data_IF_291372455370
#
_entry.id   IF_291372455370
#
_cell.length_a   1.000
_cell.length_b   1.000
_cell.length_c   1.000
_cell.angle_alpha   90.00
_cell.angle_beta   90.00
_cell.angle_gamma   90.00
#
_symmetry.space_group_name_H-M   'P 1'
#
loop_
_entity.id
_entity.type
_entity.pdbx_description
1 polymer ?
#
# COMPACT_ATOMS: atom_id res chain seq x y z
N UNK A 1 13.38 7.28 47.16
CA UNK A 1 11.78 7.61 47.15
C UNK A 1 11.13 6.51 46.22
N UNK A 2 9.96 6.15 46.19
CA UNK A 2 9.46 4.48 45.58
C UNK A 2 9.08 5.51 43.99
N UNK A 3 9.24 4.34 43.31
CA UNK A 3 9.24 4.84 41.85
C UNK A 3 7.65 5.31 41.73
N UNK A 4 6.35 4.66 42.58
CA UNK A 4 5.32 4.79 42.66
C UNK A 4 4.83 6.59 43.06
N UNK A 5 5.58 7.00 43.85
CA UNK A 5 5.77 8.14 44.60
C UNK A 5 5.65 9.20 43.98
N UNK A 6 6.92 8.86 42.94
CA UNK A 6 7.13 9.77 41.90
C UNK A 6 6.36 10.39 41.18
N UNK A 7 5.30 9.14 40.14
CA UNK A 7 4.47 9.35 39.21
C UNK A 7 3.29 9.97 40.09
N UNK A 8 2.80 10.00 41.25
CA UNK A 8 1.55 9.93 41.70
C UNK A 8 2.10 11.93 42.10
N UNK A 9 3.13 11.99 42.35
CA UNK A 9 3.50 13.51 43.09
C UNK A 9 3.46 14.27 40.94
N UNK A 10 3.46 13.83 39.97
CA UNK A 10 3.48 14.25 38.83
C UNK A 10 2.01 14.39 38.18
N UNK A 11 1.16 13.63 39.45
CA UNK A 11 -0.27 13.93 38.98
C UNK A 11 -0.72 14.93 39.58
N UNK A 12 -0.11 15.74 40.85
CA UNK A 12 -0.85 16.61 41.66
C UNK A 12 -1.17 18.08 40.71
N UNK A 13 -0.54 18.57 40.11
CA UNK A 13 -0.73 20.00 39.11
C UNK A 13 -1.88 19.80 38.45
N UNK A 14 -1.83 18.75 37.57
CA UNK A 14 -3.33 18.46 37.09
C UNK A 14 -4.60 18.44 37.55
N UNK A 15 -4.63 17.63 38.97
CA UNK A 15 -5.27 17.40 39.71
C UNK A 15 -6.15 19.10 40.30
N UNK A 16 -4.98 20.12 40.51
CA UNK A 16 -5.60 21.21 41.22
C UNK A 16 -5.75 22.06 39.98
N UNK A 17 -5.18 22.13 38.84
CA UNK A 17 -6.25 22.41 37.33
C UNK A 17 -7.58 22.53 37.27
N UNK A 18 -7.74 21.21 37.44
CA UNK A 18 -9.21 20.65 37.35
C UNK A 18 -10.06 20.78 38.57
N UNK A 19 -9.55 20.97 39.90
CA UNK A 19 -10.02 21.75 40.78
C UNK A 19 -10.72 22.76 40.45
N UNK A 20 -9.51 23.80 40.36
CA UNK A 20 -9.51 25.42 40.25
C UNK A 20 -10.72 25.76 38.63
N UNK A 21 -10.60 25.18 37.93
CA UNK A 21 -11.52 25.25 36.97
C UNK A 21 -12.90 24.68 36.87
N UNK A 22 -13.35 24.28 38.49
CA UNK A 22 -14.43 23.89 38.84
C UNK A 22 -15.19 22.87 38.26
N UNK A 23 -14.52 21.89 37.67
CA UNK A 23 -14.67 20.77 36.43
C UNK A 23 -15.13 19.58 37.41
N UNK A 24 -14.03 19.75 38.72
CA UNK A 24 -14.23 17.86 39.91
C UNK A 24 -14.34 18.98 41.23
N UNK A 25 -14.86 18.48 41.76
CA UNK A 25 -14.81 18.45 43.37
C UNK A 25 -13.62 18.08 44.29
N UNK A 26 -13.45 18.27 45.18
CA UNK A 26 -11.78 17.48 45.65
C UNK A 26 -11.82 16.45 46.34
N UNK A 27 -13.26 15.88 46.83
CA UNK A 27 -13.84 14.52 47.13
C UNK A 27 -13.62 13.72 45.97
N UNK A 28 -14.26 14.16 44.69
CA UNK A 28 -14.03 13.09 43.43
C UNK A 28 -12.51 13.44 42.80
N UNK A 29 -11.56 14.36 42.58
CA UNK A 29 -10.02 14.11 42.44
C UNK A 29 -9.73 13.17 43.69
N UNK A 30 -9.62 13.01 44.97
CA UNK A 30 -9.36 12.56 46.16
C UNK A 30 -10.13 10.63 45.48
N UNK A 31 -10.99 10.53 45.07
CA UNK A 31 -11.37 9.21 45.07
C UNK A 31 -10.33 8.61 43.55
N UNK A 32 -10.15 9.57 42.08
CA UNK A 32 -9.75 9.42 41.34
C UNK A 32 -7.58 9.16 41.70
N UNK A 33 -7.33 9.93 42.78
CA UNK A 33 -6.17 9.25 43.14
C UNK A 33 -5.61 8.39 44.00
N UNK A 34 -6.96 8.02 44.59
CA UNK A 34 -6.74 6.68 45.11
C UNK A 34 -6.88 5.50 43.91
N UNK A 35 -7.56 5.55 43.31
CA UNK A 35 -7.49 4.68 42.04
C UNK A 35 -6.06 4.16 41.02
N UNK A 36 -5.80 6.08 41.21
CA UNK A 36 -4.18 5.47 40.43
C UNK A 36 -3.33 5.54 41.14
N UNK A 37 -3.18 5.29 42.56
CA UNK A 37 -2.13 4.43 43.85
C UNK A 37 -2.69 3.26 43.30
N UNK A 38 -3.99 2.91 43.24
CA UNK A 38 -3.64 1.61 43.10
C UNK A 38 -3.48 1.13 41.99
N UNK A 39 -3.43 1.47 40.69
CA UNK A 39 -3.19 1.16 39.36
C UNK A 39 -1.34 1.27 39.51
N UNK A 40 -1.08 2.47 39.57
CA UNK A 40 0.88 2.33 39.99
C UNK A 40 1.36 1.72 40.87
N UNK A 41 0.48 1.17 42.15
CA UNK A 41 1.11 0.24 42.53
C UNK A 41 1.26 -1.48 42.59
N UNK A 42 0.00 -1.73 41.53
CA UNK A 42 -0.10 -2.52 40.42
C UNK A 42 0.86 -3.10 39.50
N UNK A 43 1.13 -1.74 38.73
CA UNK A 43 2.21 -1.44 37.38
C UNK A 43 4.02 -1.40 38.20
N UNK A 44 3.72 -1.17 39.17
CA UNK A 44 5.26 -1.25 39.57
C UNK A 44 5.93 -2.60 40.80
N UNK A 45 4.56 -3.44 40.71
CA UNK A 45 4.66 -4.59 41.55
C UNK A 45 5.18 -5.66 40.09
N UNK A 46 5.87 -6.52 40.93
CA UNK A 46 6.72 -7.68 40.69
C UNK A 46 5.49 -8.76 39.41
N UNK A 47 4.47 -8.79 39.62
CA UNK A 47 3.71 -9.69 39.29
C UNK A 47 2.79 -8.89 38.35
N UNK A 48 3.11 -7.54 38.05
CA UNK A 48 2.54 -7.02 36.73
C UNK A 48 1.91 -7.65 35.67
N UNK A 49 0.64 -7.89 35.35
CA UNK A 49 0.56 -7.69 34.13
C UNK A 49 0.09 -6.83 32.87
N UNK A 50 -0.01 -7.54 31.83
CA UNK A 50 -0.63 -6.09 30.21
C UNK A 50 -1.87 -6.08 30.77
N UNK A 51 -2.84 -6.47 31.30
CA UNK A 51 -4.00 -6.42 31.28
C UNK A 51 -3.99 -5.29 32.37
N UNK A 52 -3.30 -5.39 33.93
CA UNK A 52 -3.38 -4.45 34.25
C UNK A 52 -3.17 -2.97 33.92
N UNK A 53 -2.14 -3.05 32.68
CA UNK A 53 -1.80 -1.43 31.68
C UNK A 53 -3.30 -1.24 30.91
N UNK A 54 -3.65 -2.30 30.54
CA UNK A 54 -4.56 -2.46 29.46
C UNK A 54 -6.30 -1.41 30.04
N UNK A 55 -6.10 -2.22 31.88
CA UNK A 55 -7.50 -1.37 32.61
C UNK A 55 -7.26 -0.24 32.68
N UNK A 56 -5.80 0.32 33.11
CA UNK A 56 -5.85 1.66 33.73
C UNK A 56 -5.60 2.24 32.29
N UNK A 57 -4.92 2.10 31.12
CA UNK A 57 -5.49 2.85 30.15
C UNK A 57 -7.06 3.23 30.06
N UNK A 58 -7.69 1.94 30.11
CA UNK A 58 -8.91 2.31 29.91
C UNK A 58 -9.51 3.81 31.10
N UNK A 59 -9.41 3.18 32.48
CA UNK A 59 -9.50 3.90 33.41
C UNK A 59 -9.52 5.71 32.98
N UNK A 60 -8.14 5.97 32.66
CA UNK A 60 -7.96 7.31 32.17
C UNK A 60 -8.49 7.79 30.87
N UNK A 61 -8.92 6.60 30.07
CA UNK A 61 -9.48 7.14 28.95
C UNK A 61 -10.82 7.62 29.15
N UNK A 62 -11.36 6.84 30.37
CA UNK A 62 -12.79 7.52 30.70
C UNK A 62 -12.59 8.38 31.70
N UNK A 63 -11.85 8.74 32.13
CA UNK A 63 -11.63 10.09 33.02
C UNK A 63 -11.57 10.99 31.89
N UNK A 64 -10.93 11.08 31.12
CA UNK A 64 -10.85 12.00 29.59
C UNK A 64 -12.30 12.53 29.26
N UNK A 65 -13.05 11.30 28.82
CA UNK A 65 -14.43 11.31 28.22
C UNK A 65 -14.94 12.13 29.07
N UNK A 66 -15.08 11.67 30.64
CA UNK A 66 -16.01 11.95 31.36
C UNK A 66 -15.28 13.98 31.66
N UNK A 67 -14.49 14.43 32.30
CA UNK A 67 -14.21 15.72 31.86
C UNK A 67 -14.57 16.72 30.66
N UNK A 68 -14.24 16.02 29.51
CA UNK A 68 -14.62 16.64 28.38
C UNK A 68 -16.16 16.74 28.12
N UNK A 69 -17.24 16.53 28.64
CA UNK A 69 -18.67 16.23 28.81
C UNK A 69 -18.47 17.41 29.65
N UNK A 70 -17.70 16.94 30.93
CA UNK A 70 -18.11 17.96 31.87
C UNK A 70 -17.92 19.87 31.60
N UNK A 71 -16.30 19.66 30.67
CA UNK A 71 -16.07 20.71 30.27
C UNK A 71 -17.02 21.41 29.39
N UNK A 72 -17.93 20.41 28.51
CA UNK A 72 -19.05 20.87 27.33
C UNK A 72 -20.13 21.44 28.03
N UNK A 73 -20.61 20.79 29.40
CA UNK A 73 -21.33 21.29 30.26
C UNK A 73 -21.71 22.08 30.98
N UNK A 74 -20.43 22.23 31.99
CA UNK A 74 -20.14 23.22 32.86
C UNK A 74 -19.65 24.86 32.21
N UNK A 75 -18.73 24.99 31.27
CA UNK A 75 -18.00 25.99 30.80
C UNK A 75 -18.42 25.81 29.73
N UNK A 76 -19.26 25.43 29.12
CA UNK A 76 -19.96 25.70 27.76
C UNK A 76 -19.02 25.22 26.62
N UNK A 77 -17.83 25.39 26.97
CA UNK A 77 -16.51 25.11 26.20
C UNK A 77 -15.83 23.74 25.41
N UNK A 78 -15.48 23.56 24.50
CA UNK A 78 -14.97 22.41 24.31
C UNK A 78 -13.33 22.64 24.74
N UNK A 79 -12.56 23.35 25.37
CA UNK A 79 -11.49 23.50 26.30
C UNK A 79 -11.01 24.16 26.99
N UNK A 80 -10.35 23.85 28.22
CA UNK A 80 -10.12 24.77 28.82
C UNK A 80 -8.80 25.65 28.72
N UNK A 81 -8.04 25.28 27.66
CA UNK A 81 -6.93 25.85 27.16
C UNK A 81 -6.02 25.84 28.64
N UNK A 82 -5.94 24.61 29.62
CA UNK A 82 -5.09 24.43 30.41
C UNK A 82 -4.01 23.33 30.75
N UNK A 83 -3.66 23.29 31.59
CA UNK A 83 -2.70 22.13 31.68
C UNK A 83 -3.58 20.65 31.78
N UNK A 84 -4.54 20.66 32.26
CA UNK A 84 -5.87 19.48 32.30
C UNK A 84 -5.81 19.28 30.93
N UNK A 85 -6.16 19.80 29.66
CA UNK A 85 -6.21 19.34 28.91
C UNK A 85 -5.44 18.00 27.95
N UNK A 86 -4.49 18.33 28.60
CA UNK A 86 -3.32 17.50 27.42
C UNK A 86 -2.54 16.48 28.12
N UNK A 87 -2.64 16.92 29.60
CA UNK A 87 -2.01 15.96 30.94
C UNK A 87 -2.49 14.41 30.87
N UNK A 88 -3.22 14.50 30.83
CA UNK A 88 -4.18 13.00 30.72
C UNK A 88 -3.77 12.25 29.63
N UNK A 89 -3.52 12.89 28.40
CA UNK A 89 -3.32 12.51 26.97
C UNK A 89 -2.06 11.87 27.16
N UNK A 90 -0.97 12.64 27.73
CA UNK A 90 0.19 12.67 27.76
C UNK A 90 0.42 11.23 28.89
N UNK A 91 -0.17 11.40 29.99
CA UNK A 91 -0.21 9.83 30.51
C UNK A 91 -0.84 8.71 30.20
N UNK A 92 -1.96 8.72 29.32
CA UNK A 92 -1.84 7.64 28.80
C UNK A 92 -0.79 7.01 27.75
N UNK A 93 -0.52 7.93 26.95
CA UNK A 93 1.01 7.59 26.54
C UNK A 93 1.76 7.10 26.68
N UNK A 94 2.05 7.72 27.92
CA UNK A 94 3.28 7.05 28.77
C UNK A 94 2.88 5.96 29.49
N UNK A 95 1.85 5.91 29.83
CA UNK A 95 1.66 4.44 30.01
C UNK A 95 1.81 3.03 29.02
N UNK A 96 1.15 3.85 28.31
CA UNK A 96 1.76 2.56 27.12
C UNK A 96 3.15 2.42 26.48
N UNK A 97 3.91 3.67 26.78
CA UNK A 97 5.35 3.16 26.41
C UNK A 97 6.44 2.64 27.98
N UNK A 98 5.43 2.84 29.08
CA UNK A 98 5.72 2.27 30.20
C UNK A 98 5.86 0.41 29.73
N UNK A 99 4.72 0.11 29.60
CA UNK A 99 3.60 -1.32 29.06
C UNK A 99 4.56 -1.85 28.35
N UNK A 100 5.18 -1.31 26.97
CA UNK A 100 5.47 -1.91 25.94
C UNK A 100 6.98 -1.86 26.05
N UNK A 101 7.55 -1.01 26.94
CA UNK A 101 8.84 -1.25 27.46
C UNK A 101 9.10 -2.33 28.11
N UNK A 102 8.04 -2.82 29.46
CA UNK A 102 8.42 -4.27 30.60
C UNK A 102 7.51 -5.03 29.73
N UNK A 103 6.71 -5.13 28.55
CA UNK A 103 6.15 -6.34 27.69
C UNK A 103 6.12 -6.02 26.34
N UNK A 104 7.89 -6.29 25.67
CA UNK A 104 8.25 -6.30 24.28
C UNK A 104 6.97 -7.09 23.48
N UNK A 105 6.87 -7.98 23.81
CA UNK A 105 6.87 -9.50 22.99
C UNK A 105 5.00 -8.94 22.30
N UNK A 106 4.15 -8.42 23.09
CA UNK A 106 2.57 -8.30 23.32
C UNK A 106 2.45 -7.16 21.61
N UNK A 107 2.75 -7.65 21.05
CA UNK A 107 2.21 -6.86 19.25
C UNK A 107 0.90 -6.09 19.28
N UNK A 108 -0.37 -7.13 20.01
CA UNK A 108 -1.70 -6.34 20.17
C UNK A 108 -1.26 -4.91 21.01
N UNK A 109 -0.70 -5.18 22.22
CA UNK A 109 -0.40 -4.22 23.25
C UNK A 109 0.32 -2.93 22.05
N UNK A 110 1.44 -3.11 21.48
CA UNK A 110 2.23 -2.27 20.75
C UNK A 110 0.97 -1.67 19.11
N UNK A 111 0.51 -2.28 18.41
CA UNK A 111 -0.95 -1.88 17.89
C UNK A 111 -1.89 -0.85 18.54
N UNK A 112 -2.59 -1.32 19.65
CA UNK A 112 -3.16 -0.56 20.64
C UNK A 112 -2.64 1.08 20.38
N UNK A 113 -0.93 1.07 21.10
CA UNK A 113 -0.43 2.16 21.35
C UNK A 113 -0.18 3.09 20.42
N UNK A 114 0.03 2.44 19.00
CA UNK A 114 0.07 2.56 17.60
C UNK A 114 -1.33 3.23 17.04
N UNK A 115 -2.20 2.94 17.48
CA UNK A 115 -3.68 3.12 16.77
C UNK A 115 -4.34 4.66 17.79
N UNK A 116 -3.60 4.57 19.26
CA UNK A 116 -3.86 5.82 20.44
C UNK A 116 -2.82 6.87 19.22
N UNK A 117 -2.03 6.58 19.70
CA UNK A 117 -1.06 7.77 18.84
C UNK A 117 -1.64 8.33 17.63
N UNK A 118 -2.07 7.35 16.69
CA UNK A 118 -2.45 7.91 15.42
C UNK A 118 -4.10 8.85 15.54
N UNK A 119 -4.94 7.95 16.06
CA UNK A 119 -5.95 9.09 16.45
C UNK A 119 -6.32 10.29 17.39
N UNK A 120 -4.75 10.04 17.89
CA UNK A 120 -4.75 11.81 18.09
C UNK A 120 -4.16 12.86 17.05
N UNK A 121 -4.31 12.64 15.78
CA UNK A 121 -3.83 13.11 14.82
C UNK A 121 -2.56 13.97 14.98
N UNK A 122 -3.18 15.28 14.29
CA UNK A 122 -2.71 16.59 14.71
C UNK A 122 -1.71 17.44 15.96
N UNK A 123 -2.45 16.72 17.56
CA UNK A 123 -1.69 16.95 18.74
C UNK A 123 -0.57 15.49 19.01
N UNK A 124 -0.74 15.10 17.85
CA UNK A 124 1.29 14.04 18.08
C UNK A 124 1.53 14.54 16.75
N UNK A 125 3.42 14.50 17.10
CA UNK A 125 4.01 15.23 16.45
C UNK A 125 4.37 13.73 15.56
N UNK A 126 4.28 13.73 14.20
CA UNK A 126 5.18 12.31 13.43
C UNK A 126 6.22 12.11 14.11
N UNK A 127 7.16 13.12 14.40
CA UNK A 127 8.40 11.80 14.87
C UNK A 127 8.33 10.96 16.19
N UNK A 128 7.27 11.07 17.10
CA UNK A 128 6.87 10.34 18.12
C UNK A 128 6.31 9.11 17.22
N UNK A 129 5.34 9.02 16.25
CA UNK A 129 5.28 7.85 15.45
C UNK A 129 5.81 6.99 14.74
N UNK A 130 7.03 7.65 14.78
CA UNK A 130 8.03 7.21 13.65
C UNK A 130 9.16 6.77 14.78
N UNK A 131 9.03 7.41 15.79
CA UNK A 131 9.84 6.39 17.12
C UNK A 131 9.58 5.19 17.70
N UNK A 132 7.96 5.33 17.65
CA UNK A 132 7.85 4.01 18.20
C UNK A 132 7.84 3.20 17.36
N UNK A 133 7.80 3.18 16.06
CA UNK A 133 7.67 2.15 14.53
C UNK A 133 9.43 1.75 15.05
N UNK A 134 10.63 2.72 14.58
CA UNK A 134 11.57 2.56 15.07
C UNK A 134 11.84 1.53 16.11
N UNK A 135 11.45 1.77 17.31
CA UNK A 135 11.38 1.01 18.79
C UNK A 135 11.10 -1.20 17.92
N UNK A 136 9.87 -0.44 17.52
CA UNK A 136 8.93 -1.85 17.40
C UNK A 136 9.58 -2.96 16.00
N UNK A 137 10.15 -2.00 15.22
CA UNK A 137 11.05 -2.77 14.20
C UNK A 137 11.96 -3.18 14.95
N UNK A 138 12.82 -2.59 15.80
CA UNK A 138 14.35 -3.28 16.14
C UNK A 138 14.13 -4.30 17.05
N UNK A 139 12.67 -4.42 17.40
CA UNK A 139 12.66 -5.40 18.75
C UNK A 139 11.88 -6.45 18.05
N UNK A 140 11.31 -6.14 17.22
CA UNK A 140 10.57 -7.55 15.89
C UNK A 140 11.02 -7.33 14.25
N UNK A 141 11.92 -7.52 13.91
CA UNK A 141 12.78 -6.87 12.88
C UNK A 141 11.99 -8.65 12.01
N UNK A 142 11.96 -9.70 12.18
CA UNK A 142 11.11 -10.66 11.77
C UNK A 142 9.22 -10.19 11.26
N UNK A 143 8.75 -9.64 12.03
CA UNK A 143 7.31 -9.29 11.85
C UNK A 143 7.39 -8.45 10.32
N UNK A 144 7.07 -9.19 9.55
CA UNK A 144 6.51 -8.16 7.79
C UNK A 144 5.44 -7.62 8.04
N UNK A 145 4.46 -7.92 9.03
CA UNK A 145 3.03 -6.92 9.02
C UNK A 145 3.70 -5.35 9.79
N UNK A 146 4.71 -5.48 10.41
CA UNK A 146 5.18 -4.52 11.03
C UNK A 146 5.71 -3.15 9.93
N UNK A 147 6.82 -4.04 9.25
CA UNK A 147 7.49 -3.37 8.14
C UNK A 147 6.07 -2.72 6.94
N UNK A 148 5.42 -3.29 6.77
CA UNK A 148 4.32 -2.81 5.88
C UNK A 148 3.54 -2.16 6.68
N UNK A 149 3.07 -2.09 7.72
CA UNK A 149 2.40 -1.11 8.58
C UNK A 149 2.88 0.37 8.89
N UNK A 150 4.44 0.20 8.90
CA UNK A 150 5.27 1.36 9.48
C UNK A 150 5.38 2.21 7.75
N UNK A 151 5.64 1.15 6.47
CA UNK A 151 5.33 1.74 5.57
C UNK A 151 4.24 2.35 4.95
N UNK A 152 3.21 1.62 5.31
CA UNK A 152 1.80 2.42 5.04
C UNK A 152 1.18 3.69 5.54
N UNK A 153 1.84 3.60 7.09
CA UNK A 153 1.41 5.13 7.38
C UNK A 153 2.44 6.12 6.99
N UNK A 154 3.81 5.58 6.50
CA UNK A 154 4.26 6.77 6.01
C UNK A 154 3.98 6.93 4.20
N UNK A 155 3.45 6.46 3.51
CA UNK A 155 2.86 6.46 2.18
C UNK A 155 1.23 7.32 2.81
N UNK A 156 0.38 6.95 3.77
CA UNK A 156 -0.56 7.34 3.39
C UNK A 156 -0.94 8.98 4.14
N UNK A 157 -0.18 9.10 4.86
CA UNK A 157 -0.37 10.23 5.86
C UNK A 157 1.07 11.38 5.46
N UNK A 158 1.76 10.85 5.06
CA UNK A 158 2.96 12.04 4.91
C UNK A 158 3.72 12.17 3.35
N UNK A 159 2.86 10.99 2.92
CA UNK A 159 3.38 10.77 1.37
C UNK A 159 4.47 10.95 0.80
N UNK A 160 5.95 10.28 1.79
CA UNK A 160 7.18 10.30 2.04
C UNK A 160 7.61 9.40 1.44
N UNK A 161 7.92 9.42 -0.36
CA UNK A 161 8.26 8.03 -0.33
C UNK A 161 9.32 7.83 -0.32
N UNK A 162 10.27 8.54 -0.27
CA UNK A 162 12.03 8.39 -0.12
C UNK A 162 11.97 7.55 1.15
N UNK A 163 11.50 7.79 2.96
CA UNK A 163 11.13 7.22 3.85
C UNK A 163 10.42 5.57 3.29
N UNK A 164 9.64 5.72 2.82
CA UNK A 164 8.66 4.62 2.52
C UNK A 164 9.78 3.02 1.85
N UNK A 165 10.61 4.14 0.70
CA UNK A 165 11.31 3.20 0.21
C UNK A 165 12.43 2.24 1.26
N UNK A 166 13.06 3.16 1.81
CA UNK A 166 13.87 2.75 2.98
C UNK A 166 13.60 2.09 4.02
N UNK A 167 12.24 2.15 4.15
CA UNK A 167 11.19 0.87 4.77
C UNK A 167 11.44 -0.24 4.12
N UNK A 168 10.81 -0.29 3.01
CA UNK A 168 10.78 -1.48 2.14
C UNK A 168 12.17 -2.24 1.83
N UNK A 169 13.16 -1.35 1.92
CA UNK A 169 14.25 -1.90 1.18
C UNK A 169 15.12 -2.91 2.81
N UNK A 170 15.19 -1.82 3.88
CA UNK A 170 15.51 -2.52 5.38
C UNK A 170 14.73 -3.35 5.87
N UNK A 171 13.22 -3.67 5.27
CA UNK A 171 12.40 -4.76 5.62
C UNK A 171 12.79 -6.03 4.81
N UNK A 172 13.64 -5.90 3.61
CA UNK A 172 13.77 -6.71 2.44
C UNK A 172 15.65 -7.20 3.09
N UNK A 173 16.10 -6.74 3.17
CA UNK A 173 17.10 -6.91 4.25
C UNK A 173 17.36 -7.80 5.34
N UNK A 174 16.29 -7.61 5.85
CA UNK A 174 15.92 -8.78 7.47
C UNK A 174 14.92 -9.86 7.06
N UNK A 175 14.72 -9.70 5.74
CA UNK A 175 13.06 -10.67 5.79
C UNK A 175 12.97 -10.66 3.89
N UNK A 176 14.29 -11.25 2.68
CA UNK A 176 14.16 -11.80 1.79
C UNK A 176 13.28 -12.68 1.56
N UNK A 177 13.11 -13.92 2.40
CA UNK A 177 12.28 -15.44 1.85
C UNK A 177 11.05 -14.86 2.17
N UNK A 178 10.37 -13.85 2.38
CA UNK A 178 8.68 -13.46 3.00
C UNK A 178 8.05 -13.18 1.95
N UNK A 179 7.09 -13.52 0.84
CA UNK A 179 7.02 -13.41 -0.67
C UNK A 179 6.29 -11.47 -0.51
N UNK A 180 5.62 -11.99 0.64
CA UNK A 180 4.26 -10.81 0.77
C UNK A 180 5.01 -9.31 0.85
N UNK A 181 6.43 -9.45 1.54
CA UNK A 181 7.27 -8.38 1.49
C UNK A 181 7.40 -7.54 0.02
N UNK A 182 7.56 -8.74 -0.71
CA UNK A 182 8.40 -8.22 -2.09
C UNK A 182 6.76 -7.58 -2.71
N UNK A 183 5.88 -8.89 -2.70
CA UNK A 183 4.08 -8.31 -3.15
C UNK A 183 4.08 -6.94 -2.86
N UNK A 184 4.07 -6.66 -1.44
CA UNK A 184 3.84 -4.95 -0.93
C UNK A 184 5.02 -3.92 -1.23
N UNK A 185 5.56 -4.34 -2.05
CA UNK A 185 7.13 -3.09 -1.78
C UNK A 185 6.75 -3.05 -3.74
N UNK A 186 6.76 -3.90 -4.61
CA UNK A 186 5.97 -4.07 -6.05
C UNK A 186 4.67 -2.90 -6.08
N UNK A 187 4.05 -3.68 -5.21
CA UNK A 187 2.48 -2.74 -5.08
C UNK A 187 2.60 -1.44 -4.52
N UNK A 188 3.60 -1.03 -3.92
CA UNK A 188 3.98 0.66 -3.40
C UNK A 188 4.49 1.31 -4.72
N UNK A 189 5.43 0.66 -5.39
CA UNK A 189 6.12 1.49 -6.16
C UNK A 189 5.49 1.55 -7.59
N UNK A 190 4.41 0.48 -8.21
CA UNK A 190 2.93 0.86 -9.17
C UNK A 190 1.96 1.88 -8.61
N UNK A 191 1.73 2.06 -7.35
CA UNK A 191 1.06 3.13 -6.59
C UNK A 191 1.66 4.47 -6.73
N UNK A 192 2.72 4.63 -6.62
CA UNK A 192 3.93 5.54 -6.11
C UNK A 192 3.97 6.17 -7.95
N UNK A 193 3.71 5.21 -8.89
CA UNK A 193 4.36 5.71 -10.80
C UNK A 193 2.50 5.71 -11.06
N UNK A 194 1.70 5.27 -10.55
CA UNK A 194 -0.08 5.93 -10.80
C UNK A 194 -0.26 7.33 -10.67
N UNK A 195 0.21 7.76 -9.34
CA UNK A 195 -0.18 8.94 -8.89
C UNK A 195 0.63 10.30 -9.47
N UNK A 196 2.03 9.48 -9.71
CA UNK A 196 3.26 10.31 -10.58
C UNK A 196 2.01 10.85 -11.80
N UNK A 197 1.90 9.98 -12.70
CA UNK A 197 1.06 9.65 -13.95
C UNK A 197 -0.32 10.57 -14.12
N UNK A 198 -0.55 10.09 -12.90
CA UNK A 198 -2.33 11.03 -12.87
C UNK A 198 -2.40 12.66 -12.32
N UNK A 199 -1.14 12.59 -11.48
CA UNK A 199 -0.63 14.17 -11.33
C UNK A 199 -0.29 14.98 -12.44
N UNK A 200 0.85 14.14 -13.28
CA UNK A 200 0.81 14.50 -14.65
C UNK A 200 -0.22 14.82 -15.86
N UNK A 201 -1.26 14.46 -16.08
CA UNK A 201 -2.41 14.60 -16.29
C UNK A 201 -3.28 15.55 -16.14
N UNK A 202 -3.52 15.51 -14.33
CA UNK A 202 -3.93 16.80 -14.02
C UNK A 202 -3.23 18.05 -14.35
N UNK A 203 -2.07 18.18 -14.44
CA UNK A 203 -1.38 19.31 -14.49
C UNK A 203 -1.64 19.86 -15.79
N UNK A 204 -1.58 19.20 -16.89
CA UNK A 204 -1.83 19.08 -18.10
C UNK A 204 -3.34 19.43 -18.76
N UNK A 205 -3.80 18.97 -17.70
CA UNK A 205 -5.34 19.46 -17.71
C UNK A 205 -5.61 21.06 -17.23
N UNK A 206 -4.33 21.26 -16.27
CA UNK A 206 -5.06 22.48 -15.84
C UNK A 206 -4.41 23.73 -16.24
N UNK A 207 -3.03 23.09 -17.20
CA UNK A 207 -2.52 24.34 -18.00
C UNK A 207 -3.30 24.58 -19.77
N UNK A 208 -4.20 23.36 -19.94
CA UNK A 208 -5.20 23.35 -21.01
C UNK A 208 -6.05 24.31 -20.66
N UNK A 209 -6.97 24.24 -19.52
CA UNK A 209 -8.14 25.26 -18.91
C UNK A 209 -7.92 26.40 -18.57
N UNK A 210 -6.11 26.50 -18.22
CA UNK A 210 -5.94 28.09 -18.04
C UNK A 210 -5.56 29.02 -19.31
N UNK A 211 -5.13 27.59 -20.48
CA UNK A 211 -4.81 28.77 -21.59
C UNK A 211 -7.04 28.20 -22.16
N UNK A 212 -7.91 27.88 -22.00
CA UNK A 212 -8.99 27.80 -22.23
C UNK A 212 -9.84 28.96 -22.02
N UNK A 213 -9.39 29.33 -20.42
CA UNK A 213 -9.70 30.21 -19.75
C UNK A 213 -8.74 31.91 -20.20
N UNK A 214 -7.83 31.67 -20.36
CA UNK A 214 -7.37 32.88 -21.05
C UNK A 214 -7.40 33.50 -22.96
N UNK A 215 -7.81 32.39 -23.20
CA UNK A 215 -8.45 32.81 -24.66
C UNK A 215 -9.97 33.20 -24.48
N UNK A 216 -10.57 32.77 -23.38
CA UNK A 216 -11.93 33.09 -23.32
C UNK A 216 -12.06 34.21 -22.73
N UNK A 217 -11.26 35.02 -21.92
CA UNK A 217 -11.31 36.41 -21.35
C UNK A 217 -10.28 37.02 -22.50
N UNK A 218 -9.32 36.59 -23.52
CA UNK A 218 -9.17 37.42 -24.57
C UNK A 218 -10.36 37.77 -25.17
N UNK A 219 -11.47 36.86 -25.75
CA UNK A 219 -12.67 36.79 -26.37
C UNK A 219 -13.65 37.91 -25.95
N UNK A 220 -13.27 37.71 -24.20
CA UNK A 220 -14.54 38.76 -23.41
C UNK A 220 -13.97 39.92 -23.92
N UNK A 221 -12.51 40.32 -23.54
CA UNK A 221 -12.10 41.31 -23.90
C UNK A 221 -12.39 42.43 -24.93
N UNK A 222 -12.26 41.55 -26.37
CA UNK A 222 -13.08 42.10 -27.53
C UNK A 222 -14.05 42.56 -27.74
N UNK A 223 -15.11 41.89 -26.97
CA UNK A 223 -16.38 42.20 -27.18
C UNK A 223 -16.93 43.69 -26.48
N UNK A 224 -16.19 43.80 -25.69
CA UNK A 224 -16.21 44.90 -24.36
C UNK A 224 -15.18 46.41 -25.29
N UNK A 225 -15.16 46.58 -26.06
CA UNK A 225 -14.72 48.12 -26.30
C UNK A 225 -16.11 49.29 -26.60
N UNK A 226 -15.83 49.88 -25.38
CA UNK A 226 -16.25 51.38 -24.59
C UNK A 226 -16.88 51.51 -23.57
N UNK A 227 -16.35 51.40 -22.47
CA UNK A 227 -16.23 52.83 -21.79
C UNK A 227 -15.69 52.26 -20.48
N UNK A 228 -14.61 53.53 -19.89
CA UNK A 228 -13.69 54.04 -19.06
C UNK A 228 -13.88 53.82 -17.58
N UNK A 229 -13.51 53.10 -16.62
CA UNK A 229 -12.77 53.30 -15.33
C UNK A 229 -12.14 52.18 -14.52
N UNK A 230 -11.53 52.20 -13.77
CA UNK A 230 -10.88 52.06 -12.66
C UNK A 230 -10.75 50.46 -12.12
N UNK A 231 -9.15 50.09 -12.12
CA UNK A 231 -8.69 48.82 -11.53
C UNK A 231 -9.20 48.90 -10.38
N UNK A 232 -10.20 47.87 -9.97
CA UNK A 232 -10.41 47.33 -8.75
C UNK A 232 -10.21 45.80 -8.94
N UNK A 233 -8.57 45.29 -8.49
CA UNK A 233 -8.94 44.04 -7.35
C UNK A 233 -9.80 43.67 -6.70
N UNK A 234 -10.57 42.63 -7.00
CA UNK A 234 -11.50 42.00 -6.11
C UNK A 234 -10.58 41.18 -5.23
N UNK A 235 -10.39 40.63 -4.12
CA UNK A 235 -9.81 40.15 -3.51
C UNK A 235 -10.46 38.25 -3.84
N UNK A 236 -9.45 37.38 -4.36
CA UNK A 236 -10.05 35.80 -4.86
C UNK A 236 -10.09 35.41 -3.17
N UNK A 237 -11.03 35.47 -2.70
CA UNK A 237 -10.98 34.68 -1.73
C UNK A 237 -11.79 32.99 -1.90
N UNK A 238 -10.64 32.33 -2.10
CA UNK A 238 -10.60 31.00 -2.58
C UNK A 238 -9.64 29.48 -3.23
N UNK A 239 -8.54 30.14 -2.44
CA UNK A 239 -7.37 29.52 -3.16
C UNK A 239 -6.35 28.51 -2.36
N UNK A 240 -7.16 28.09 -1.30
CA UNK A 240 -6.04 27.28 0.29
C UNK A 240 -5.50 26.10 -0.78
N UNK A 241 -5.87 25.50 -2.08
CA UNK A 241 -5.71 24.45 -2.81
C UNK A 241 -4.04 24.58 -3.72
N UNK A 242 -4.19 26.18 -4.35
CA UNK A 242 -3.23 27.04 -4.97
C UNK A 242 -2.25 27.18 -4.31
N UNK A 243 -2.10 27.85 -3.19
CA UNK A 243 -1.52 27.99 -2.07
C UNK A 243 -0.44 26.54 -2.08
N UNK A 244 -1.33 25.16 -1.69
CA UNK A 244 -0.22 24.33 -1.21
C UNK A 244 0.36 23.54 -2.70
N UNK A 245 -0.09 23.51 -3.83
CA UNK A 245 0.25 23.07 -5.06
C UNK A 245 1.66 23.80 -5.17
N UNK A 246 1.80 25.14 -4.98
CA UNK A 246 2.99 25.76 -5.45
C UNK A 246 4.00 25.83 -4.61
N UNK A 247 3.56 25.48 -3.36
CA UNK A 247 4.60 25.29 -2.51
C UNK A 247 5.46 24.25 -2.42
N UNK A 248 5.64 22.98 -3.43
CA UNK A 248 6.50 22.07 -4.03
C UNK A 248 7.00 22.45 -5.05
N UNK A 249 8.18 22.01 -5.19
CA UNK A 249 9.19 22.83 -6.51
C UNK A 249 8.25 21.86 -7.96
N UNK A 250 7.70 23.16 -9.03
CA UNK A 250 7.48 22.67 -10.03
C UNK A 250 8.75 22.75 -10.71
N UNK A 251 9.67 22.60 -10.65
CA UNK A 251 11.13 22.30 -11.86
C UNK A 251 10.78 21.33 -12.18
N UNK A 252 10.65 20.20 -11.52
CA UNK A 252 11.33 18.56 -11.89
C UNK A 252 10.34 18.39 -12.59
N UNK A 253 9.05 18.66 -13.08
CA UNK A 253 8.08 17.78 -13.55
C UNK A 253 8.20 17.89 -15.43
N UNK A 254 8.58 18.93 -15.62
CA UNK A 254 9.42 19.03 -17.50
C UNK A 254 10.76 18.22 -17.26
N UNK A 255 11.24 17.60 -16.24
CA UNK A 255 12.84 17.12 -16.63
C UNK A 255 12.58 15.68 -16.81
N UNK A 256 11.53 15.21 -16.70
CA UNK A 256 11.71 13.80 -16.47
C UNK A 256 10.61 13.08 -17.76
N UNK A 257 10.83 14.18 -18.93
CA UNK A 257 10.55 13.04 -20.34
C UNK A 257 9.06 12.71 -20.10
N UNK A 258 8.77 11.70 -21.02
CA UNK A 258 7.34 11.31 -21.42
C UNK A 258 7.74 10.00 -21.07
N UNK A 259 6.29 9.08 -20.81
CA UNK A 259 6.24 7.78 -20.29
C UNK A 259 6.84 7.35 -20.72
N UNK A 260 7.14 7.25 -22.34
CA UNK A 260 8.11 6.16 -23.48
C UNK A 260 9.34 6.65 -23.20
N UNK A 261 10.21 7.72 -22.91
CA UNK A 261 11.36 7.93 -22.58
C UNK A 261 12.05 8.11 -21.16
N UNK A 262 11.73 8.12 -19.91
CA UNK A 262 11.53 7.57 -18.71
C UNK A 262 10.73 6.02 -18.27
N UNK A 263 12.16 5.22 -18.50
CA UNK A 263 11.93 3.59 -17.99
C UNK A 263 11.43 4.04 -16.37
N UNK A 264 11.35 4.75 -15.49
CA UNK A 264 11.05 5.28 -14.19
C UNK A 264 9.82 5.15 -13.95
N UNK A 265 9.24 5.92 -15.37
CA UNK A 265 7.76 6.17 -15.45
C UNK A 265 6.74 4.54 -16.10
N UNK A 266 7.37 3.69 -17.09
CA UNK A 266 6.90 2.77 -17.19
C UNK A 266 6.73 1.27 -16.22
N UNK A 267 7.32 1.97 -15.05
CA UNK A 267 7.39 0.63 -13.68
C UNK A 267 8.54 -0.28 -14.10
N UNK A 268 9.67 0.07 -14.29
CA UNK A 268 10.88 -0.54 -14.50
C UNK A 268 11.25 -0.80 -13.38
N UNK A 269 11.14 0.04 -12.50
CA UNK A 269 11.48 -0.19 -11.12
C UNK A 269 10.81 -1.36 -10.51
N UNK A 270 9.36 -1.24 -10.72
CA UNK A 270 8.77 -2.30 -10.09
C UNK A 270 9.45 -3.69 -11.29
N UNK A 271 9.65 -3.60 -12.03
CA UNK A 271 9.98 -4.82 -12.49
C UNK A 271 11.12 -5.18 -12.73
N UNK A 272 12.40 -4.22 -12.30
CA UNK A 272 13.88 -4.66 -11.44
C UNK A 272 13.49 -5.54 -9.73
N UNK A 273 12.49 -4.84 -9.13
CA UNK A 273 12.35 -5.59 -8.12
C UNK A 273 11.96 -6.95 -8.54
N UNK A 274 11.13 -7.17 -9.12
CA UNK A 274 10.10 -8.35 -9.34
C UNK A 274 11.30 -9.49 -10.01
N UNK A 275 12.49 -9.08 -10.52
CA UNK A 275 13.33 -9.94 -11.04
C UNK A 275 14.39 -10.21 -9.52
N UNK A 276 14.71 -9.09 -8.96
CA UNK A 276 15.44 -9.44 -8.07
C UNK A 276 14.78 -10.64 -7.19
N UNK A 277 13.65 -10.13 -6.50
CA UNK A 277 12.59 -11.01 -5.81
C UNK A 277 12.55 -12.52 -6.40
N UNK A 278 12.52 -12.36 -7.38
CA UNK A 278 12.38 -13.96 -7.93
C UNK A 278 13.69 -14.83 -7.84
N UNK A 279 14.86 -14.64 -8.12
CA UNK A 279 16.19 -14.47 -7.96
C UNK A 279 16.60 -14.94 -6.37
N UNK A 280 15.90 -14.17 -5.51
CA UNK A 280 16.22 -14.04 -3.99
C UNK A 280 15.48 -15.22 -3.77
N UNK A 281 13.92 -15.22 -3.87
CA UNK A 281 13.03 -16.20 -3.01
C UNK A 281 13.64 -17.16 -3.64
N UNK A 282 13.54 -17.67 -4.93
CA UNK A 282 14.58 -18.69 -5.35
C UNK A 282 15.38 -19.48 -4.48
N UNK A 283 16.58 -18.65 -4.56
CA UNK A 283 17.73 -19.29 -3.55
C UNK A 283 17.56 -19.52 -2.43
N UNK A 284 16.36 -18.55 -1.73
CA UNK A 284 15.90 -19.18 -0.33
C UNK A 284 15.03 -20.21 -0.34
N UNK A 285 14.10 -20.63 -1.17
CA UNK A 285 13.14 -22.07 -1.27
C UNK A 285 14.26 -22.98 -1.22
N UNK A 286 15.37 -23.22 -2.15
CA UNK A 286 15.58 -23.77 -2.47
C UNK A 286 17.40 -24.45 -0.95
N UNK A 287 17.56 -23.15 -0.10
CA UNK A 287 18.38 -23.15 0.60
C UNK A 287 17.31 -23.97 1.99
N UNK A 288 16.20 -23.29 1.80
CA UNK A 288 15.43 -23.98 2.77
C UNK A 288 14.99 -25.34 2.96
N UNK A 289 14.68 -25.87 1.42
CA UNK A 289 14.45 -27.54 1.41
C UNK A 289 15.71 -28.39 1.35
N UNK A 290 17.17 -27.37 0.93
CA UNK A 290 18.14 -28.54 0.98
C UNK A 290 18.52 -28.61 2.55
N UNK A 291 18.59 -27.46 3.53
CA UNK A 291 19.32 -27.69 4.81
C UNK A 291 18.44 -29.05 5.59
N UNK A 292 17.40 -29.86 5.09
CA UNK A 292 16.86 -30.73 5.83
C UNK A 292 17.64 -32.14 5.38
N UNK A 293 18.70 -32.14 4.24
CA UNK A 293 19.37 -33.23 3.66
C UNK A 293 20.99 -32.67 3.31
N UNK A 294 21.77 -33.21 4.33
CA UNK A 294 23.10 -32.98 3.92
C UNK A 294 23.95 -33.90 3.01
N UNK A 295 23.45 -34.59 2.20
CA UNK A 295 23.97 -35.60 0.98
C UNK A 295 22.33 -35.72 -0.13
N UNK A 296 22.45 -34.97 -1.49
CA UNK A 296 21.28 -34.89 -2.21
C UNK A 296 21.11 -35.39 -3.22
N UNK A 297 20.63 -36.52 -3.81
CA UNK A 297 21.53 -37.30 -4.97
C UNK A 297 21.16 -36.16 -6.23
N UNK A 298 21.65 -36.21 -6.98
CA UNK A 298 21.72 -35.53 -8.79
C UNK A 298 19.72 -35.34 -8.99
N UNK A 299 19.41 -36.60 -9.10
CA UNK A 299 17.78 -36.83 -8.92
C UNK A 299 17.14 -36.30 -8.28
N UNK A 300 16.83 -35.63 -6.67
CA UNK A 300 16.44 -35.05 -5.50
C UNK A 300 16.86 -33.55 -5.98
N UNK A 301 17.86 -32.92 -5.98
CA UNK A 301 18.66 -32.22 -6.61
C UNK A 301 17.54 -31.33 -7.64
N UNK A 302 16.97 -32.41 -9.23
CA UNK A 302 16.43 -31.88 -10.16
C UNK A 302 14.73 -31.63 -10.20
N UNK A 303 14.59 -32.41 -9.00
CA UNK A 303 12.78 -32.88 -8.43
C UNK A 303 12.85 -31.19 -7.78
N UNK A 304 13.65 -31.08 -6.67
CA UNK A 304 13.88 -29.93 -5.31
C UNK A 304 13.84 -28.47 -6.63
N UNK A 305 14.64 -28.52 -7.68
CA UNK A 305 14.64 -27.66 -8.36
C UNK A 305 13.23 -27.37 -9.41
N UNK A 306 13.15 -28.41 -9.90
CA UNK A 306 11.25 -28.06 -10.14
C UNK A 306 10.38 -27.94 -9.06
N UNK A 307 9.96 -28.42 -8.36
CA UNK A 307 8.99 -27.75 -7.13
C UNK A 307 9.72 -25.95 -6.62
N UNK A 308 10.72 -25.99 -6.91
CA UNK A 308 10.92 -24.10 -6.64
C UNK A 308 10.81 -23.63 -7.51
N UNK A 309 10.32 -24.29 -9.15
CA UNK A 309 10.19 -23.56 -10.70
C UNK A 309 8.56 -23.01 -10.32
N UNK A 310 7.67 -24.16 -9.64
CA UNK A 310 6.64 -24.25 -9.72
C UNK A 310 6.26 -23.15 -8.57
N UNK A 311 6.47 -22.88 -7.14
CA UNK A 311 6.28 -21.79 -6.17
C UNK A 311 6.51 -20.66 -6.74
N UNK A 312 8.10 -20.34 -7.48
CA UNK A 312 8.43 -18.87 -8.25
C UNK A 312 6.89 -18.95 -9.13
N UNK A 313 6.85 -19.78 -9.98
CA UNK A 313 5.84 -19.42 -11.13
C UNK A 313 4.49 -18.80 -10.37
N UNK A 314 4.10 -19.89 -8.99
CA UNK A 314 2.64 -19.45 -8.51
C UNK A 314 2.48 -18.10 -7.94
N UNK A 315 4.20 -17.82 -7.26
CA UNK A 315 3.96 -15.71 -7.27
C UNK A 315 4.31 -15.06 -7.96
N UNK A 316 4.62 -15.14 -9.53
CA UNK A 316 4.55 -14.73 -10.49
C UNK A 316 3.23 -14.29 -11.22
N UNK A 317 2.35 -15.36 -10.93
CA UNK A 317 0.73 -15.37 -11.29
C UNK A 317 0.38 -14.62 -10.98
N UNK A 318 0.51 -14.56 -9.43
CA UNK A 318 0.20 -12.82 -8.30
C UNK A 318 0.49 -11.60 -9.12
N UNK A 319 1.70 -11.49 -9.08
CA UNK A 319 2.56 -10.52 -9.48
C UNK A 319 1.60 -9.78 -10.87
N UNK A 320 1.34 -10.67 -11.74
CA UNK A 320 -0.02 -10.67 -13.15
C UNK A 320 -0.88 -10.19 -12.67
N UNK A 321 -1.89 -10.40 -11.53
CA UNK A 321 -2.81 -10.46 -11.07
C UNK A 321 -2.93 -9.07 -10.58
N UNK A 322 -1.96 -8.83 -9.67
CA UNK A 322 -1.62 -7.13 -9.62
C UNK A 322 -1.47 -6.34 -10.74
N UNK A 323 -0.91 -6.25 -11.87
CA UNK A 323 -0.41 -5.49 -13.02
C UNK A 323 -1.93 -5.29 -13.33
N UNK A 324 -3.10 -6.37 -13.35
CA UNK A 324 -4.36 -6.35 -13.88
C UNK A 324 -4.58 -4.99 -13.23
N UNK A 325 -4.66 -4.76 -12.02
CA UNK A 325 -5.47 -3.99 -10.62
C UNK A 325 -4.74 -2.77 -11.39
N UNK A 326 -3.79 -2.18 -11.69
CA UNK A 326 -3.55 -0.67 -12.57
C UNK A 326 -3.94 -0.77 -13.40
N UNK A 327 -5.21 0.15 -14.17
CA UNK A 327 -5.59 0.32 -15.42
C UNK A 327 -4.78 1.79 -16.04
N UNK A 328 -4.14 2.60 -15.42
CA UNK A 328 -3.15 3.66 -15.73
C UNK A 328 -2.07 3.44 -16.29
N UNK A 329 -1.62 2.31 -16.08
CA UNK A 329 -0.18 1.34 -16.36
C UNK A 329 -0.47 0.77 -17.95
N UNK A 330 0.53 0.88 -18.51
CA UNK A 330 1.14 -0.02 -19.86
C UNK A 330 1.00 -1.70 -19.32
N UNK A 331 0.02 -2.02 -19.05
CA UNK A 331 -0.49 -3.37 -18.62
C UNK A 331 0.43 -4.39 -18.99
N UNK A 332 0.05 -4.34 -20.52
CA UNK A 332 0.68 -5.54 -21.56
C UNK A 332 2.74 -5.38 -21.52
N UNK A 333 3.06 -4.40 -21.15
CA UNK A 333 4.36 -4.15 -21.06
C UNK A 333 4.68 -4.52 -19.84
N UNK A 334 4.14 -4.34 -18.48
CA UNK A 334 4.69 -5.31 -17.80
C UNK A 334 4.92 -6.32 -17.10
N UNK A 335 3.72 -7.13 -18.31
CA UNK A 335 3.29 -8.37 -18.43
C UNK A 335 4.18 -9.20 -19.55
N UNK A 336 4.38 -8.67 -20.35
CA UNK A 336 5.45 -9.01 -21.50
C UNK A 336 6.47 -8.82 -20.66
N UNK A 337 7.23 -8.25 -19.87
CA UNK A 337 8.52 -8.46 -18.65
C UNK A 337 8.73 -9.66 -18.32
N UNK A 338 7.29 -9.91 -17.43
CA UNK A 338 7.26 -11.73 -16.50
C UNK A 338 7.56 -12.55 -17.26
N UNK A 339 6.47 -12.65 -19.01
CA UNK A 339 7.03 -13.32 -19.70
C UNK A 339 8.16 -13.50 -19.79
N UNK A 340 9.02 -12.87 -20.57
CA UNK A 340 10.42 -12.90 -21.02
C UNK A 340 11.14 -13.32 -19.98
N UNK A 341 11.25 -12.80 -18.44
CA UNK A 341 11.44 -13.58 -17.65
C UNK A 341 11.66 -14.84 -17.43
N UNK A 342 10.60 -15.60 -17.61
CA UNK A 342 9.94 -16.69 -17.82
C UNK A 342 10.47 -17.21 -19.17
N UNK A 343 10.72 -17.07 -19.78
CA UNK A 343 11.39 -17.51 -21.54
C UNK A 343 12.71 -17.66 -21.64
N UNK A 344 13.21 -17.23 -20.37
CA UNK A 344 14.66 -17.23 -20.10
C UNK A 344 15.10 -18.91 -19.75
N UNK A 345 16.01 -19.63 -19.67
CA UNK A 345 16.18 -21.18 -18.69
C UNK A 345 16.92 -20.51 -17.27
N UNK A 346 15.97 -21.35 -16.26
CA UNK A 346 16.19 -20.72 -15.09
C UNK A 346 16.82 -22.04 -14.34
N UNK A 347 17.81 -22.45 -13.80
CA UNK A 347 18.18 -23.32 -12.93
C UNK A 347 18.57 -24.89 -13.59
N UNK A 348 19.03 -24.35 -15.03
CA UNK A 348 19.64 -25.54 -16.00
C UNK A 348 18.22 -26.30 -16.39
N UNK A 349 16.87 -25.87 -16.24
CA UNK A 349 15.72 -26.55 -16.74
C UNK A 349 14.90 -25.45 -17.46
N UNK A 350 14.72 -26.33 -18.67
CA UNK A 350 13.88 -25.67 -19.84
C UNK A 350 12.82 -26.20 -19.58
N UNK A 351 11.58 -25.14 -19.16
CA UNK A 351 10.19 -25.22 -18.82
C UNK A 351 9.49 -25.99 -19.74
N UNK A 352 9.94 -26.06 -21.33
CA UNK A 352 8.77 -26.72 -22.43
C UNK A 352 8.94 -28.51 -22.21
N UNK A 353 10.70 -28.41 -21.40
CA UNK A 353 11.01 -29.86 -21.76
C UNK A 353 10.08 -30.62 -20.20
N UNK A 354 10.72 -29.94 -19.40
CA UNK A 354 10.75 -30.18 -17.42
C UNK A 354 9.46 -29.64 -17.01
N UNK A 355 8.74 -28.80 -17.53
CA UNK A 355 7.62 -28.33 -16.89
C UNK A 355 6.36 -28.17 -17.98
N UNK A 356 5.93 -28.69 -18.82
CA UNK A 356 4.92 -28.19 -19.68
C UNK A 356 3.59 -28.14 -19.73
N UNK A 357 3.38 -28.04 -17.97
CA UNK A 357 1.82 -26.87 -17.60
C UNK A 357 2.30 -25.93 -17.29
N UNK A 358 3.25 -25.32 -16.86
CA UNK A 358 3.76 -23.91 -16.63
C UNK A 358 3.93 -23.72 -18.03
N UNK A 359 4.23 -24.24 -18.88
CA UNK A 359 4.46 -23.66 -20.25
C UNK A 359 3.31 -23.29 -20.71
N UNK A 360 2.46 -24.09 -20.96
CA UNK A 360 1.25 -23.94 -21.29
C UNK A 360 0.87 -22.38 -21.00
N UNK A 361 0.28 -22.43 -19.38
CA UNK A 361 -0.13 -21.40 -19.08
C UNK A 361 0.63 -19.48 -19.55
N UNK A 362 1.84 -20.07 -19.53
CA UNK A 362 2.79 -19.06 -20.36
C UNK A 362 2.57 -18.60 -21.47
N UNK A 363 2.08 -19.91 -22.52
CA UNK A 363 1.71 -19.27 -23.80
C UNK A 363 0.30 -19.03 -23.84
N UNK A 364 -0.58 -19.20 -22.88
CA UNK A 364 -2.24 -19.00 -23.29
C UNK A 364 -2.06 -17.46 -22.54
N UNK A 365 -0.80 -16.96 -21.52
CA UNK A 365 -0.97 -15.30 -21.14
C UNK A 365 -0.51 -14.61 -22.07
N UNK A 366 0.51 -14.99 -22.71
CA UNK A 366 1.15 -14.34 -24.36
C UNK A 366 0.27 -14.31 -25.63
N UNK A 367 -0.39 -15.02 -25.36
CA UNK A 367 -1.44 -15.42 -26.29
C UNK A 367 -2.64 -14.36 -26.26
N UNK A 368 -2.99 -14.04 -24.97
CA UNK A 368 -3.97 -13.40 -24.59
C UNK A 368 -4.08 -12.18 -24.13
N UNK A 369 -2.55 -11.79 -23.98
CA UNK A 369 -1.70 -10.71 -23.65
C UNK A 369 -2.64 -9.28 -24.47
N UNK A 370 -2.80 -9.44 -25.28
CA UNK A 370 -3.21 -8.45 -26.01
C UNK A 370 -4.61 -8.20 -25.94
N UNK A 371 -5.80 -9.18 -25.78
CA UNK A 371 -6.97 -9.09 -25.59
C UNK A 371 -7.25 -9.24 -24.19
N UNK A 372 -6.85 -9.22 -23.56
CA UNK A 372 -6.72 -9.42 -21.84
C UNK A 372 -7.59 -8.66 -21.12
N UNK A 373 -7.43 -6.93 -21.63
CA UNK A 373 -8.11 -6.54 -20.81
C UNK A 373 -8.92 -5.23 -21.86
N UNK A 374 -9.25 -5.91 -23.12
CA UNK A 374 -10.07 -5.31 -24.18
C UNK A 374 -11.92 -5.17 -23.69
N UNK A 375 -12.61 -4.16 -23.43
CA UNK A 375 -14.24 -4.40 -23.30
C UNK A 375 -14.24 -4.96 -24.56
N UNK A 376 -15.68 -5.86 -24.75
CA UNK A 376 -16.51 -6.06 -25.78
C UNK A 376 -16.77 -4.62 -27.15
N UNK A 377 -17.28 -3.59 -26.38
CA UNK A 377 -17.16 -2.35 -26.61
C UNK A 377 -16.44 -2.01 -27.90
N UNK A 378 -14.74 -2.12 -27.02
CA UNK A 378 -13.70 -1.55 -27.79
C UNK A 378 -12.66 -3.15 -28.28
N UNK A 379 -13.48 -4.11 -29.05
CA UNK A 379 -13.07 -4.99 -29.22
C UNK A 379 -12.23 -4.78 -30.67
N UNK A 380 -10.76 -4.63 -30.97
CA UNK A 380 -10.45 -4.09 -32.27
C UNK A 380 -10.12 -5.62 -32.36
N UNK A 381 -10.70 -5.76 -34.02
CA UNK A 381 -10.75 -6.84 -34.79
C UNK A 381 -8.94 -7.41 -35.21
N UNK A 382 -8.28 -6.56 -35.22
CA UNK A 382 -6.66 -6.77 -35.68
C UNK A 382 -5.75 -7.28 -34.57
N UNK A 383 -6.42 -6.76 -33.02
CA UNK A 383 -5.41 -7.31 -32.25
C UNK A 383 -6.15 -9.03 -31.83
N UNK A 384 -7.22 -9.15 -32.09
CA UNK A 384 -7.93 -10.70 -31.57
C UNK A 384 -6.91 -11.31 -32.87
N UNK A 385 -6.93 -10.54 -34.26
CA UNK A 385 -6.29 -11.63 -35.15
C UNK A 385 -4.44 -11.97 -35.09
N UNK A 386 -4.22 -10.97 -34.51
CA UNK A 386 -2.61 -11.07 -33.71
C UNK A 386 -2.93 -12.01 -32.84
N UNK A 387 -3.88 -12.17 -31.58
CA UNK A 387 -4.40 -13.30 -30.63
C UNK A 387 -3.61 -14.87 -31.59
N UNK A 388 -5.21 -15.20 -32.58
CA UNK A 388 -5.01 -16.08 -32.93
C UNK A 388 -3.80 -16.19 -34.20
N UNK A 389 -3.32 -15.83 -35.02
CA UNK A 389 -1.73 -15.51 -35.42
C UNK A 389 -0.71 -16.20 -34.40
N UNK A 390 -0.76 -15.85 -33.33
CA UNK A 390 0.35 -16.32 -31.93
C UNK A 390 -0.20 -17.68 -31.77
N UNK A 391 -1.39 -17.78 -31.79
CA UNK A 391 -1.95 -19.28 -31.03
C UNK A 391 -1.43 -20.05 -32.45
N UNK A 392 -1.56 -19.94 -33.69
CA UNK A 392 -1.29 -20.97 -35.23
C UNK A 392 0.96 -21.22 -35.01
N UNK A 393 1.34 -19.81 -34.29
CA UNK A 393 2.59 -19.81 -34.31
C UNK A 393 3.12 -20.76 -33.33
N UNK A 394 2.64 -20.94 -32.05
CA UNK A 394 2.77 -21.33 -31.09
C UNK A 394 2.74 -23.24 -31.19
N UNK A 395 0.85 -23.27 -31.83
CA UNK A 395 0.61 -24.74 -32.05
C UNK A 395 1.45 -25.63 -32.99
N UNK A 396 2.23 -24.70 -33.66
CA UNK A 396 3.36 -25.24 -35.32
C UNK A 396 4.28 -25.88 -34.50
N UNK A 397 4.65 -25.57 -33.12
CA UNK A 397 5.96 -26.01 -32.11
C UNK A 397 5.46 -27.11 -30.88
N UNK A 398 4.44 -27.04 -30.89
CA UNK A 398 4.13 -28.11 -29.58
C UNK A 398 3.67 -29.28 -29.88
N UNK A 399 3.98 -29.79 -28.52
CA UNK A 399 3.35 -31.46 -28.86
C UNK A 399 2.16 -31.23 -28.75
N UNK A 400 1.26 -32.79 -29.77
CA UNK A 400 0.07 -32.61 -30.29
C UNK A 400 -0.91 -33.15 -28.77
N UNK A 401 -0.49 -33.66 -27.38
CA UNK A 401 -1.12 -33.63 -26.01
C UNK A 401 -0.99 -31.91 -25.43
N UNK A 402 -0.39 -31.64 -25.75
CA UNK A 402 -0.02 -30.09 -25.20
C UNK A 402 -1.02 -28.90 -26.22
N UNK A 403 -1.11 -29.21 -27.85
CA UNK A 403 -2.06 -28.43 -28.29
C UNK A 403 -3.25 -28.67 -28.23
N UNK A 404 -3.92 -30.16 -27.71
CA UNK A 404 -5.34 -30.33 -27.02
C UNK A 404 -5.85 -29.82 -25.67
N UNK A 405 -4.93 -29.78 -24.96
CA UNK A 405 -4.77 -28.93 -23.86
C UNK A 405 -4.81 -27.25 -24.24
N UNK A 406 -4.00 -26.71 -25.16
CA UNK A 406 -3.69 -25.39 -25.54
C UNK A 406 -5.43 -24.79 -25.87
N UNK A 407 -5.28 -25.68 -27.07
CA UNK A 407 -7.42 -25.49 -27.51
C UNK A 407 -8.29 -25.48 -26.72
N UNK A 408 -8.14 -26.03 -25.59
CA UNK A 408 -9.75 -26.23 -24.61
C UNK A 408 -9.49 -24.64 -23.60
N UNK A 409 -8.32 -24.56 -23.55
CA UNK A 409 -7.91 -23.31 -22.48
C UNK A 409 -8.29 -22.28 -23.53
N UNK A 410 -7.71 -21.88 -24.44
CA UNK A 410 -7.82 -20.79 -25.32
C UNK A 410 -9.79 -20.72 -25.47
N UNK A 411 -9.67 -21.63 -25.95
CA UNK A 411 -11.67 -21.74 -26.66
C UNK A 411 -12.28 -21.52 -25.57
N UNK A 412 -12.02 -21.69 -24.08
CA UNK A 412 -12.78 -21.54 -22.70
C UNK A 412 -12.83 -19.62 -22.24
N UNK A 413 -11.36 -19.26 -22.81
CA UNK A 413 -11.55 -18.16 -22.45
C UNK A 413 -11.59 -17.32 -23.21
N UNK A 414 -12.05 -17.38 -24.94
CA UNK A 414 -12.90 -16.62 -25.69
C UNK A 414 -14.05 -17.00 -25.28
N UNK A 415 -14.97 -18.19 -25.13
CA UNK A 415 -15.87 -18.13 -24.61
C UNK A 415 -16.43 -17.37 -23.51
N UNK A 416 -15.56 -17.57 -22.33
CA UNK A 416 -15.73 -16.44 -21.08
C UNK A 416 -15.72 -15.00 -21.38
N UNK A 417 -14.89 -14.46 -21.77
CA UNK A 417 -14.41 -13.39 -21.82
C UNK A 417 -15.34 -12.35 -22.77
N UNK A 418 -15.52 -13.08 -24.49
CA UNK A 418 -16.69 -12.45 -25.23
C UNK A 418 -17.84 -13.39 -25.50
N UNK A 419 -17.90 -14.23 -25.85
CA UNK A 419 -19.45 -14.86 -26.43
C UNK A 419 -20.16 -14.51 -25.38
N UNK A 420 -19.83 -15.45 -24.25
CA UNK A 420 -21.27 -15.28 -22.95
C UNK A 420 -21.54 -13.49 -22.67
N UNK A 421 -20.98 -12.66 -23.00
CA UNK A 421 -21.16 -11.15 -22.85
C UNK A 421 -21.43 -10.48 -24.06
N UNK A 422 -21.53 -11.06 -25.07
CA UNK A 422 -21.98 -10.49 -26.56
C UNK A 422 -23.84 -11.17 -26.56
N UNK A 423 -24.81 -10.21 -27.21
CA UNK A 423 -26.21 -10.63 -27.54
C UNK A 423 -25.53 -11.40 -28.72
N UNK A 424 -26.17 -12.74 -28.89
CA UNK A 424 -26.09 -13.45 -30.05
C UNK A 424 -26.38 -13.05 -31.54
N UNK A 425 -27.78 -12.43 -31.38
CA UNK A 425 -28.30 -11.72 -32.46
C UNK A 425 -28.08 -9.81 -33.11
N UNK A 426 -27.12 -9.79 -32.09
CA UNK A 426 -27.37 -8.03 -32.45
C UNK A 426 -25.65 -7.53 -32.84
N UNK A 427 -24.65 -8.51 -32.68
CA UNK A 427 -23.36 -8.29 -32.96
C UNK A 427 -22.71 -8.97 -34.05
N UNK A 428 -22.59 -8.65 -34.87
CA UNK A 428 -21.98 -9.65 -36.27
C UNK A 428 -20.51 -9.83 -35.68
N UNK A 429 -20.04 -9.65 -35.10
CA UNK A 429 -18.55 -10.02 -34.47
C UNK A 429 -18.84 -11.16 -33.73
N UNK A 430 -20.30 -11.23 -33.06
CA UNK A 430 -20.35 -13.15 -32.55
C UNK A 430 -19.88 -14.22 -33.45
N UNK A 431 -20.66 -14.23 -34.57
CA UNK A 431 -20.66 -14.84 -36.10
C UNK A 431 -18.91 -15.42 -36.31
N UNK A 432 -18.11 -14.61 -35.96
CA UNK A 432 -16.84 -14.14 -36.68
C UNK A 432 -16.00 -15.11 -35.57
N UNK A 433 -16.07 -14.36 -34.58
CA UNK A 433 -15.67 -15.24 -32.71
C UNK A 433 -16.11 -16.69 -32.98
N UNK A 434 -17.63 -17.25 -32.97
CA UNK A 434 -17.53 -18.48 -33.32
C UNK A 434 -17.59 -19.27 -33.89
N UNK A 435 -17.09 -19.03 -35.39
CA UNK A 435 -16.20 -18.87 -36.42
C UNK A 435 -14.79 -19.90 -35.90
N UNK A 436 -14.28 -18.44 -35.72
CA UNK A 436 -12.75 -18.69 -34.75
C UNK A 436 -12.90 -20.06 -33.38
N UNK A 437 -13.39 -20.03 -32.42
CA UNK A 437 -13.88 -21.16 -31.75
C UNK A 437 -13.98 -22.56 -32.37
N UNK A 438 -14.73 -22.27 -33.35
CA UNK A 438 -15.24 -23.92 -34.07
C UNK A 438 -14.24 -24.00 -34.90
N UNK A 439 -12.83 -23.43 -35.00
CA UNK A 439 -11.49 -23.24 -35.59
C UNK A 439 -10.67 -23.65 -35.15
N UNK A 440 -10.00 -23.23 -34.32
CA UNK A 440 -9.29 -23.74 -33.28
C UNK A 440 -9.80 -25.21 -32.89
#
# INVERSE_FOLDING_TARGET
MSKTRYYLEQCIPEMDDLVDKGLFTKNEVSLIMKKRTDFEHRLNSRGSSINDYVKYINYETNVNKLRAKRCKRILQSKKTNSLSDWSIQQRIGFIYQRGTNKFPQDLKFWAMYLNYMKARGNQTSYKKIHNIYNQLLKLHPTNVDIWISCAKYEYEVHANFKSCRTIFQNGLRFNPDIPKLWYEYVKFELNFITKLINRRKVAGLINEREQELDMLNEQKNNETVDEEKSHVQLPSTGDSMKDKLNELPEADINVLGNAETNPALRGDIALTIYDVCMKTLGKHYINKHQGYYAISDSKMNIELNKEALIYLFNQSIKYIQLFDEFPDLERDYLINHVLQFWKNDMYNLSLRKDLPELYLKTILIDITLNIRHMSVEKLDVDQFQLSVKKYFAYVSKLDISLVKSLKSEYSTYVQDNYLKKMDAEDDPRYKILDLIVNKL
#
